data_IF_281757119287
#
_entry.id   IF_281757119287
#
_cell.length_a   1.000
_cell.length_b   1.000
_cell.length_c   1.000
_cell.angle_alpha   90.00
_cell.angle_beta   90.00
_cell.angle_gamma   90.00
#
_symmetry.space_group_name_H-M   'P 1'
#
loop_
_entity.id
_entity.type
_entity.pdbx_description
1 polymer ?
#
# COMPACT_ATOMS: atom_id res chain seq x y z
N UNK A 1 18.39 10.23 -29.01
CA UNK A 1 17.82 10.07 -27.80
C UNK A 1 17.15 9.27 -27.31
N UNK A 2 18.08 8.60 -26.66
CA UNK A 2 17.44 7.28 -25.82
C UNK A 2 16.33 8.12 -25.34
N UNK A 3 15.27 7.62 -25.60
CA UNK A 3 14.08 7.05 -24.90
C UNK A 3 14.17 6.29 -22.75
N UNK A 4 14.42 6.80 -21.86
CA UNK A 4 14.70 6.10 -21.13
C UNK A 4 13.92 5.10 -20.90
N UNK A 5 13.63 3.96 -20.70
CA UNK A 5 12.46 3.28 -20.60
C UNK A 5 11.54 3.77 -19.42
N UNK A 6 10.64 3.79 -19.17
CA UNK A 6 9.65 4.16 -17.90
C UNK A 6 10.18 3.36 -17.31
N UNK A 7 10.20 3.89 -15.62
CA UNK A 7 10.97 3.59 -14.23
C UNK A 7 9.96 2.24 -14.05
N UNK A 8 10.01 0.63 -14.46
CA UNK A 8 8.78 -0.05 -13.29
C UNK A 8 8.41 0.05 -11.81
N UNK A 9 7.39 0.47 -11.84
CA UNK A 9 6.57 0.51 -10.26
C UNK A 9 5.71 -0.92 -10.12
N UNK A 10 5.74 -1.34 -9.11
CA UNK A 10 4.66 -2.43 -9.05
C UNK A 10 3.21 -1.92 -7.76
N UNK A 11 2.23 -1.78 -8.32
CA UNK A 11 1.12 -1.45 -6.98
C UNK A 11 0.62 -2.17 -6.54
N UNK A 12 0.82 -2.67 -5.38
CA UNK A 12 -0.35 -3.52 -4.58
C UNK A 12 -1.73 -2.88 -4.64
N UNK A 13 -2.91 -3.10 -4.82
CA UNK A 13 -3.99 -2.50 -4.76
C UNK A 13 -5.24 -3.52 -4.54
N UNK A 14 -6.73 -2.97 -4.66
CA UNK A 14 -7.86 -4.11 -4.00
C UNK A 14 -8.32 -4.07 -5.64
N UNK A 15 -9.01 -5.52 -6.15
CA UNK A 15 -9.77 -5.18 -7.18
C UNK A 15 -10.75 -4.62 -7.68
N UNK A 16 -10.56 -4.04 -8.73
CA UNK A 16 -11.15 -2.47 -9.31
C UNK A 16 -13.00 -2.24 -8.79
N UNK A 17 -13.19 -3.43 -8.82
CA UNK A 17 -14.99 -3.31 -7.95
C UNK A 17 -15.05 -3.74 -6.93
N UNK A 18 -13.74 -3.20 -6.21
CA UNK A 18 -14.14 -3.14 -4.69
C UNK A 18 -14.69 -1.93 -3.93
N UNK A 19 -15.59 -1.71 -3.26
CA UNK A 19 -16.02 -0.28 -2.25
C UNK A 19 -15.54 -0.25 -1.29
N UNK A 20 -14.81 0.92 -1.21
CA UNK A 20 -14.04 1.46 -0.60
C UNK A 20 -13.40 2.98 -0.21
N UNK A 21 -12.51 3.48 0.75
CA UNK A 21 -11.59 4.55 -0.24
C UNK A 21 -9.99 3.93 -0.54
N UNK A 22 -9.64 2.88 -0.79
CA UNK A 22 -8.74 2.74 -1.09
C UNK A 22 -8.95 2.46 -2.53
N UNK A 23 -10.47 1.66 -2.98
CA UNK A 23 -10.39 1.70 -3.92
C UNK A 23 -10.92 2.49 -5.36
N UNK A 24 -11.06 3.56 -4.50
CA UNK A 24 -11.70 5.31 -4.86
C UNK A 24 -10.18 5.96 -5.10
N UNK A 25 -8.67 5.67 -3.86
CA UNK A 25 -7.85 6.07 -4.54
C UNK A 25 -7.36 5.32 -5.92
N UNK A 26 -7.43 4.21 -5.65
CA UNK A 26 -6.72 2.99 -7.05
C UNK A 26 -7.40 3.52 -8.44
N UNK A 27 -8.37 3.53 -8.18
CA UNK A 27 -8.96 3.81 -9.56
C UNK A 27 -8.94 5.13 -10.08
N UNK A 28 -8.27 5.72 -9.27
CA UNK A 28 -7.83 7.02 -9.94
C UNK A 28 -6.23 7.63 -10.62
N UNK A 29 -5.58 6.19 -10.22
CA UNK A 29 -4.37 6.23 -10.97
C UNK A 29 -4.72 5.23 -12.81
N UNK A 30 -5.80 5.03 -12.88
CA UNK A 30 -5.47 4.38 -14.14
C UNK A 30 -5.98 5.41 -15.02
N UNK A 31 -5.16 5.64 -16.15
CA UNK A 31 -5.39 6.59 -17.03
C UNK A 31 -4.67 7.65 -16.73
N UNK A 32 -4.14 7.92 -15.19
CA UNK A 32 -3.37 9.20 -15.27
C UNK A 32 -2.21 9.97 -15.56
N UNK A 33 -1.62 10.65 -15.30
CA UNK A 33 -0.09 11.25 -15.64
C UNK A 33 0.40 10.15 -14.83
N UNK A 34 0.28 9.47 -13.77
CA UNK A 34 1.22 8.88 -12.99
C UNK A 34 1.74 7.30 -14.10
N UNK A 35 0.61 6.77 -15.09
CA UNK A 35 0.63 5.26 -15.76
C UNK A 35 1.11 6.11 -17.48
N UNK A 36 1.64 7.20 -17.66
CA UNK A 36 2.08 7.80 -18.40
C UNK A 36 3.94 7.99 -17.94
N UNK A 37 3.84 8.42 -17.16
CA UNK A 37 5.05 8.53 -16.62
C UNK A 37 6.15 7.51 -16.01
N UNK A 38 5.61 6.29 -15.81
CA UNK A 38 5.97 4.88 -15.17
C UNK A 38 5.44 3.55 -15.63
N UNK A 39 6.29 3.14 -15.89
CA UNK A 39 6.07 1.22 -16.36
C UNK A 39 4.92 0.44 -15.02
N UNK A 40 3.67 1.06 -15.16
CA UNK A 40 3.04 0.82 -13.56
C UNK A 40 2.37 -0.81 -14.01
N UNK A 41 2.36 -1.90 -12.92
CA UNK A 41 1.98 -2.63 -12.99
C UNK A 41 1.38 -2.94 -11.99
N UNK A 42 0.01 -3.61 -11.82
CA UNK A 42 -1.15 -3.54 -10.73
C UNK A 42 -1.05 -5.31 -10.37
N UNK A 43 -0.70 -5.03 -9.26
CA UNK A 43 -1.27 -6.68 -8.16
C UNK A 43 -2.45 -6.17 -7.44
N UNK A 44 -3.30 -6.67 -8.19
CA UNK A 44 -4.95 -7.26 -6.96
C UNK A 44 -4.77 -8.11 -6.01
N UNK A 45 -4.49 -7.47 -4.54
CA UNK A 45 -4.47 -8.47 -3.55
C UNK A 45 -5.81 -8.83 -2.89
N UNK A 46 -6.78 -7.83 -3.16
CA UNK A 46 -7.97 -8.41 -2.46
C UNK A 46 -9.06 -8.25 -3.03
N UNK A 47 -10.47 -9.07 -2.73
CA UNK A 47 -11.95 -9.11 -3.34
C UNK A 47 -12.59 -8.89 -2.51
N UNK A 48 -14.02 -8.65 -3.02
CA UNK A 48 -15.00 -8.89 -2.06
C UNK A 48 -15.70 -10.35 -2.34
N UNK A 49 -16.44 -11.05 -1.45
CA UNK A 49 -17.10 -12.09 -1.31
C UNK A 49 -16.46 -13.17 -0.08
N UNK A 50 -16.38 -14.51 -0.34
CA UNK A 50 -16.80 -15.34 0.71
C UNK A 50 -15.24 -15.41 1.38
N UNK A 51 -15.37 -15.66 2.08
CA UNK A 51 -13.58 -16.11 3.09
C UNK A 51 -12.53 -16.84 1.80
N UNK A 52 -13.23 -17.80 1.62
CA UNK A 52 -12.62 -18.91 0.31
C UNK A 52 -12.27 -17.90 -1.10
N UNK A 53 -12.81 -17.14 -1.57
CA UNK A 53 -12.91 -16.23 -2.60
C UNK A 53 -11.67 -15.05 -2.18
N UNK A 54 -11.57 -14.60 -0.63
CA UNK A 54 -10.14 -13.96 -0.66
C UNK A 54 -8.92 -14.74 -0.16
N UNK A 55 -9.04 -15.51 -0.12
CA UNK A 55 -8.08 -16.34 0.52
C UNK A 55 -7.63 -16.64 -1.06
N UNK A 56 -8.10 -17.48 -1.74
CA UNK A 56 -7.66 -18.03 -3.03
C UNK A 56 -7.33 -16.60 -3.82
N UNK A 57 -7.66 -14.90 -3.88
CA UNK A 57 -7.18 -13.92 -4.13
C UNK A 57 -6.12 -13.36 -3.95
N UNK A 58 -6.11 -13.84 -2.83
CA UNK A 58 -4.76 -13.54 -1.75
C UNK A 58 -3.09 -14.60 -1.90
N UNK A 59 -3.92 -15.80 -2.65
CA UNK A 59 -2.11 -16.40 -2.77
C UNK A 59 -2.40 -16.32 -4.19
N UNK A 60 -3.19 -15.88 -5.44
CA UNK A 60 -2.97 -15.69 -6.65
C UNK A 60 -1.91 -14.60 -6.83
N UNK A 61 -2.46 -13.00 -5.82
CA UNK A 61 -1.84 -12.18 -6.10
C UNK A 61 -0.14 -12.35 -5.44
N UNK A 62 0.23 -12.98 -4.65
CA UNK A 62 1.28 -13.76 -4.06
C UNK A 62 2.21 -14.08 -5.61
N UNK A 63 1.54 -15.11 -5.77
CA UNK A 63 2.05 -15.58 -7.17
C UNK A 63 2.44 -14.80 -8.68
N UNK A 64 1.26 -13.44 -8.45
CA UNK A 64 1.36 -13.19 -9.52
C UNK A 64 2.41 -11.85 -8.87
N UNK A 65 2.79 -11.51 -7.81
CA UNK A 65 3.50 -10.53 -7.49
C UNK A 65 4.88 -10.89 -7.68
N UNK A 66 5.26 -12.42 -6.99
CA UNK A 66 6.46 -13.08 -7.02
C UNK A 66 6.83 -13.30 -8.98
N UNK A 67 5.97 -12.89 -9.62
CA UNK A 67 6.62 -13.27 -11.59
C UNK A 67 6.56 -11.81 -11.10
N UNK A 68 5.91 -10.93 -11.00
CA UNK A 68 6.57 -9.27 -11.13
C UNK A 68 7.98 -9.42 -10.49
N UNK A 69 8.48 -10.01 -9.17
CA UNK A 69 9.55 -9.30 -8.53
C UNK A 69 10.83 -10.19 -9.47
N UNK A 70 10.03 -10.99 -10.04
CA UNK A 70 11.74 -11.70 -11.13
C UNK A 70 11.80 -11.34 -12.71
N UNK A 71 10.50 -10.97 -13.23
CA UNK A 71 11.14 -10.99 -14.79
C UNK A 71 10.60 -9.14 -15.15
N UNK A 72 9.93 -8.37 -13.90
CA UNK A 72 9.77 -6.99 -14.26
C UNK A 72 10.98 -6.04 -13.41
N UNK A 73 11.42 -6.97 -12.28
CA UNK A 73 12.29 -6.19 -10.98
C UNK A 73 12.02 -4.80 -11.10
N UNK A 74 10.74 -4.08 -10.23
CA UNK A 74 10.12 -3.07 -10.33
C UNK A 74 11.28 -2.41 -9.48
N UNK A 75 11.55 -1.12 -9.67
CA UNK A 75 12.29 -0.22 -8.59
C UNK A 75 11.63 0.08 -7.26
N UNK A 76 10.06 0.09 -7.34
CA UNK A 76 9.35 0.60 -6.28
C UNK A 76 8.04 -0.01 -5.94
N UNK A 77 7.95 -0.98 -4.97
CA UNK A 77 6.55 -1.15 -4.67
C UNK A 77 5.63 -0.53 -3.99
N UNK A 78 4.42 0.15 -4.65
CA UNK A 78 3.88 1.31 -3.75
C UNK A 78 2.57 0.65 -3.49
N UNK A 79 2.10 0.44 -1.95
CA UNK A 79 0.99 -0.49 -1.39
C UNK A 79 0.44 1.11 -0.92
N UNK A 80 -0.93 0.00 -0.88
CA UNK A 80 -2.09 0.59 -0.22
C UNK A 80 -2.40 -0.25 0.69
N UNK A 81 -2.52 0.04 2.04
CA UNK A 81 -2.85 -0.49 3.23
C UNK A 81 -3.92 0.15 3.96
N UNK A 82 -4.67 -1.10 4.66
CA UNK A 82 -5.73 -0.43 5.98
C UNK A 82 -5.07 -1.38 6.74
N UNK A 83 -5.37 -1.33 8.69
CA UNK A 83 -6.16 -1.91 9.83
C UNK A 83 -6.20 -2.89 9.70
N UNK A 84 -6.25 -4.26 10.26
CA UNK A 84 -6.61 -5.27 10.47
C UNK A 84 -6.36 -6.48 9.44
N UNK A 85 -7.16 -7.02 8.93
CA UNK A 85 -7.02 -8.02 8.20
C UNK A 85 -6.36 -7.48 7.00
N UNK A 86 -6.50 -6.44 6.53
CA UNK A 86 -5.88 -5.56 5.42
C UNK A 86 -4.04 -6.08 5.40
N UNK A 87 -4.05 -4.82 6.17
CA UNK A 87 -2.16 -5.35 7.61
C UNK A 87 -1.78 -7.04 7.41
N UNK A 88 -2.50 -7.50 7.95
CA UNK A 88 -1.96 -9.14 7.39
C UNK A 88 -2.13 -9.85 6.67
N UNK A 89 -2.66 -9.32 5.32
CA UNK A 89 -2.54 -9.89 3.86
C UNK A 89 -1.42 -9.02 3.03
N UNK A 90 -0.96 -7.81 4.32
CA UNK A 90 -0.32 -6.85 3.15
C UNK A 90 1.38 -7.82 3.52
N UNK A 91 1.28 -8.47 4.57
CA UNK A 91 2.88 -9.24 5.25
C UNK A 91 3.55 -10.02 3.91
N UNK A 92 3.19 -10.63 3.08
CA UNK A 92 3.60 -11.42 2.40
C UNK A 92 4.50 -10.39 1.42
N UNK A 93 3.71 -9.67 0.95
CA UNK A 93 4.30 -8.49 -0.05
C UNK A 93 5.10 -7.82 0.18
N UNK A 94 5.26 -7.09 1.96
CA UNK A 94 6.58 -6.48 2.38
C UNK A 94 7.62 -7.38 2.23
N UNK A 95 6.96 -9.14 3.22
CA UNK A 95 8.68 -9.30 3.09
C UNK A 95 9.10 -9.83 1.79
N UNK A 96 8.40 -10.23 0.99
CA UNK A 96 9.07 -10.47 -0.93
C UNK A 96 10.14 -9.39 -1.20
N UNK A 97 9.22 -7.54 -1.41
CA UNK A 97 9.93 -7.04 -1.62
C UNK A 97 10.98 -6.67 -1.15
N UNK A 98 11.33 -6.57 0.67
CA UNK A 98 12.67 -6.19 1.10
C UNK A 98 13.40 -7.39 0.95
N UNK A 99 13.00 -8.49 0.88
CA UNK A 99 14.09 -10.29 0.50
C UNK A 99 14.59 -9.75 -1.40
N UNK A 100 14.20 -9.34 -2.19
CA UNK A 100 14.63 -8.56 -2.81
C UNK A 100 15.12 -7.52 -2.91
N UNK A 101 15.52 -6.50 -2.48
CA UNK A 101 16.47 -5.17 -1.97
C UNK A 101 15.60 -4.10 -2.54
N UNK A 102 13.87 -4.36 -3.08
CA UNK A 102 12.98 -3.58 -3.69
C UNK A 102 12.77 -2.48 -2.66
N UNK A 103 12.52 -1.01 -2.69
CA UNK A 103 11.96 -0.17 -2.26
C UNK A 103 10.69 -0.46 -2.08
N UNK A 104 9.91 -0.24 -0.72
CA UNK A 104 8.50 0.15 -0.52
C UNK A 104 7.76 1.53 -0.13
N UNK A 105 6.92 1.62 -0.24
CA UNK A 105 6.27 2.74 -0.30
C UNK A 105 4.87 2.17 0.21
N UNK A 106 4.34 2.66 1.34
CA UNK A 106 3.13 2.37 2.00
C UNK A 106 2.12 3.43 2.14
N UNK A 107 1.10 3.53 1.44
CA UNK A 107 0.17 4.35 1.65
C UNK A 107 -1.22 3.76 2.58
N UNK A 108 -1.06 4.46 4.09
CA UNK A 108 -2.20 3.66 4.91
C UNK A 108 -3.10 4.63 5.27
N UNK A 109 -4.66 3.63 4.74
CA UNK A 109 -5.78 4.86 4.54
C UNK A 109 -6.92 4.26 5.16
N UNK A 110 -6.82 4.04 7.46
CA UNK A 110 -6.92 3.73 7.73
C UNK A 110 -6.67 4.41 9.07
N UNK A 111 -7.88 4.88 9.82
CA UNK A 111 -8.55 5.73 11.05
C UNK A 111 -8.55 4.68 12.73
N UNK A 112 -7.92 3.27 12.81
CA UNK A 112 -8.46 2.92 13.45
C UNK A 112 -6.85 2.16 14.82
N UNK A 113 -6.01 3.34 14.37
CA UNK A 113 -4.41 2.70 15.18
C UNK A 113 -4.61 2.79 16.27
N UNK A 114 -5.79 3.11 17.40
CA UNK A 114 -5.29 2.66 18.67
C UNK A 114 -5.49 1.22 19.19
N UNK A 115 -6.85 0.66 18.58
CA UNK A 115 -7.24 -0.87 18.70
C UNK A 115 -6.58 -1.84 18.09
N UNK A 116 -5.78 -1.21 16.90
CA UNK A 116 -5.07 -1.94 15.89
C UNK A 116 -3.33 -2.43 16.69
N UNK A 117 -3.02 -1.12 17.31
CA UNK A 117 -1.29 -0.86 17.68
C UNK A 117 -1.60 -0.60 19.37
N UNK A 118 -1.77 0.68 19.90
CA UNK A 118 -1.41 0.96 21.11
C UNK A 118 -2.03 -0.11 21.88
N UNK A 119 -3.32 -0.80 22.13
CA UNK A 119 -3.64 -1.50 22.83
C UNK A 119 -3.54 -2.86 22.50
N UNK A 120 -2.85 -2.95 21.41
CA UNK A 120 -2.56 -4.46 21.11
C UNK A 120 -1.68 -5.22 22.01
N UNK A 121 -1.17 -6.30 21.47
CA UNK A 121 -0.67 -7.40 22.41
C UNK A 121 1.05 -6.84 22.41
N UNK A 122 2.03 -7.00 22.83
CA UNK A 122 3.59 -7.29 22.90
C UNK A 122 3.41 -7.76 21.50
N UNK A 123 3.00 -9.00 21.31
CA UNK A 123 3.65 -9.76 19.55
C UNK A 123 2.99 -9.37 18.55
N UNK A 124 1.83 -8.50 18.62
CA UNK A 124 1.16 -7.49 17.40
C UNK A 124 2.07 -6.23 17.28
N UNK A 125 1.92 -5.77 18.58
CA UNK A 125 3.47 -4.63 18.01
C UNK A 125 4.46 -4.80 17.78
N UNK A 126 5.26 -5.95 18.13
CA UNK A 126 6.22 -6.64 17.48
C UNK A 126 6.24 -6.74 16.23
N UNK A 127 5.37 -7.40 15.65
CA UNK A 127 5.11 -7.36 14.18
C UNK A 127 4.54 -6.30 13.39
N UNK A 128 4.24 -5.34 13.66
CA UNK A 128 3.88 -4.18 13.05
C UNK A 128 5.07 -3.31 13.11
N UNK A 129 5.69 -3.17 13.88
CA UNK A 129 6.84 -2.67 14.18
C UNK A 129 8.30 -3.21 13.21
N UNK A 130 7.81 -4.67 13.16
CA UNK A 130 8.85 -5.13 12.17
C UNK A 130 8.42 -5.22 10.51
N UNK A 131 7.32 -5.39 10.31
CA UNK A 131 6.50 -5.03 9.28
C UNK A 131 6.98 -3.71 8.32
N UNK A 132 6.71 -2.47 9.37
CA UNK A 132 6.75 -1.06 9.13
C UNK A 132 8.17 -0.83 9.32
N UNK A 133 9.20 -1.49 9.49
CA UNK A 133 10.92 -1.27 9.40
C UNK A 133 11.22 -1.84 8.15
N UNK A 134 10.49 -2.93 7.22
CA UNK A 134 10.98 -3.34 5.98
C UNK A 134 10.43 -2.13 5.22
N UNK A 135 9.46 -1.20 5.48
CA UNK A 135 9.30 -0.01 4.66
C UNK A 135 10.11 1.07 4.54
N UNK A 136 10.37 1.23 3.33
CA UNK A 136 11.19 2.62 3.01
C UNK A 136 10.85 4.09 3.50
N UNK A 137 8.89 4.24 3.17
CA UNK A 137 8.48 5.25 3.09
C UNK A 137 6.94 5.26 3.45
N UNK A 138 6.88 5.95 4.05
CA UNK A 138 5.13 6.22 4.14
C UNK A 138 4.17 7.11 3.33
N UNK A 139 2.98 6.76 3.10
CA UNK A 139 2.14 8.08 2.83
C UNK A 139 1.06 7.72 3.45
N UNK A 140 0.66 8.89 4.65
CA UNK A 140 -0.61 9.10 5.61
C UNK A 140 -1.47 10.07 5.09
N UNK A 141 -3.14 10.48 5.56
CA UNK A 141 -4.06 10.95 4.86
C UNK A 141 -3.92 12.10 5.69
N UNK A 142 -3.09 12.26 6.65
CA UNK A 142 -3.32 13.87 7.65
C UNK A 142 -2.04 13.97 8.38
N UNK A 143 -1.96 15.22 8.77
CA UNK A 143 -0.78 15.24 9.82
C UNK A 143 -1.15 14.75 11.41
N UNK A 144 -2.59 14.89 11.50
CA UNK A 144 -3.32 14.20 12.80
C UNK A 144 -2.33 12.47 12.60
N UNK A 145 -2.77 11.96 11.67
CA UNK A 145 -2.48 10.52 11.32
C UNK A 145 -0.58 10.46 11.26
N UNK A 146 0.01 11.56 10.68
CA UNK A 146 1.46 11.25 10.98
C UNK A 146 2.00 11.70 12.48
N UNK A 147 1.34 12.40 12.74
CA UNK A 147 1.31 12.57 14.41
C UNK A 147 0.81 11.35 15.63
N UNK A 148 -0.37 10.42 15.61
CA UNK A 148 -0.13 9.50 15.72
C UNK A 148 0.53 7.56 14.95
N UNK A 149 0.90 8.22 14.03
CA UNK A 149 1.80 7.00 13.79
C UNK A 149 3.60 7.12 14.38
N UNK A 150 3.70 8.29 14.67
CA UNK A 150 5.33 8.55 15.00
C UNK A 150 5.95 7.80 16.51
N UNK A 151 4.92 7.36 17.20
CA UNK A 151 5.13 6.27 17.96
C UNK A 151 5.63 4.98 17.51
N UNK A 152 5.65 4.91 16.54
CA UNK A 152 6.37 3.51 15.87
C UNK A 152 6.99 3.52 14.54
N UNK A 153 6.52 4.86 13.34
CA UNK A 153 7.76 5.47 11.96
C UNK A 153 7.98 6.71 12.68
N UNK A 154 9.34 6.34 11.91
CA UNK A 154 9.98 7.81 12.05
C UNK A 154 9.25 9.44 11.05
N UNK A 155 9.29 10.70 11.89
CA UNK A 155 8.22 11.36 10.91
C UNK A 155 9.16 11.85 9.49
N UNK A 156 10.67 11.50 9.80
CA UNK A 156 10.76 11.70 8.44
C UNK A 156 10.83 10.93 6.95
N UNK A 157 10.26 10.01 7.54
CA UNK A 157 9.86 8.43 6.84
C UNK A 157 8.44 8.87 6.40
N UNK A 158 7.69 9.92 6.73
CA UNK A 158 6.21 9.82 6.53
C UNK A 158 6.03 11.46 5.86
N UNK A 159 5.35 11.31 4.68
CA UNK A 159 4.49 12.40 4.11
C UNK A 159 3.09 12.44 4.27
N UNK A 160 2.40 13.84 3.93
CA UNK A 160 1.17 13.91 4.52
C UNK A 160 0.35 13.71 2.73
N UNK A 161 -0.64 12.78 2.04
CA UNK A 161 -0.81 13.13 1.15
C UNK A 161 -2.53 12.62 1.30
N UNK A 162 -3.62 13.66 1.28
CA UNK A 162 -4.40 13.10 1.70
C UNK A 162 -5.41 12.54 0.33
N UNK A 163 -6.60 11.54 0.79
CA UNK A 163 -7.09 10.53 -0.25
C UNK A 163 -7.87 12.08 -1.34
N UNK A 164 -7.63 11.47 -2.84
CA UNK A 164 -8.63 11.86 -3.71
C UNK A 164 -10.18 11.58 -3.61
N UNK A 165 -10.42 12.97 -3.75
CA UNK A 165 -11.76 13.44 -3.74
C UNK A 165 -12.40 14.41 -4.71
N UNK A 166 -13.52 14.41 -5.20
CA UNK A 166 -13.61 15.50 -5.81
C UNK A 166 -13.54 16.79 -5.01
N UNK A 167 -13.06 17.92 -5.30
CA UNK A 167 -12.94 19.20 -4.91
C UNK A 167 -14.11 19.79 -4.64
N UNK A 168 -14.67 19.55 -3.11
CA UNK A 168 -15.59 20.25 -2.91
C UNK A 168 -14.72 21.62 -2.93
N UNK A 169 -15.49 22.93 -3.25
CA UNK A 169 -15.05 23.96 -3.17
C UNK A 169 -15.37 24.10 -1.85
N UNK A 170 -14.07 24.72 -0.71
CA UNK A 170 -14.51 25.26 0.15
C UNK A 170 -15.15 26.87 0.04
N UNK A 171 -16.06 26.62 0.54
CA UNK A 171 -17.02 27.89 0.22
C UNK A 171 -16.35 28.95 1.71
N UNK A 172 -15.79 29.63 0.88
CA UNK A 172 -15.09 30.43 2.11
C UNK A 172 -16.20 31.37 2.92
#
# INVERSE_FOLDING_TARGET
>A
MKKDNPTPICMIVQEKNVRGGIAAVTAAYYGSKLEKDFDVTYVESFCDGSKFKKIRKEISAIFAFSRVLRTKRPALVHMHTSFGGSFYRSLPFIFLARKKGIRIVNHIHSSYFDTFYVHASPLKKALVKKAWSACDFFIVLTDYWKKTFSCVIPEEKMEVIGNYGPSIPFEK
#
